data_IF_151817066409
#
_entry.id   IF_151817066409
#
_cell.length_a   1.000
_cell.length_b   1.000
_cell.length_c   1.000
_cell.angle_alpha   90.00
_cell.angle_beta   90.00
_cell.angle_gamma   90.00
#
_symmetry.space_group_name_H-M   'P 1'
#
loop_
_entity.id
_entity.type
_entity.pdbx_description
1 polymer ?
#
# COMPACT_ATOMS: atom_id res chain seq x y z
N UNK A 1 -6.27 -3.83 -11.66
CA UNK A 1 -4.80 -3.62 -11.65
C UNK A 1 -4.42 -4.03 -13.01
N UNK A 2 -3.33 -3.03 -13.55
CA UNK A 2 -2.76 -3.21 -14.90
C UNK A 2 -1.56 -3.18 -14.44
N UNK A 3 -0.45 -3.85 -14.65
CA UNK A 3 0.52 -4.00 -14.37
C UNK A 3 1.47 -2.98 -14.83
N UNK A 4 1.50 -2.03 -15.71
CA UNK A 4 2.30 -0.89 -15.59
C UNK A 4 1.70 0.35 -14.94
N UNK A 5 0.62 -0.05 -13.79
CA UNK A 5 0.50 0.93 -12.67
C UNK A 5 1.36 0.58 -11.64
N UNK A 6 2.21 -0.54 -11.68
CA UNK A 6 2.82 -0.63 -10.41
C UNK A 6 4.50 -0.30 -10.10
N UNK A 7 4.76 0.56 -11.34
CA UNK A 7 5.96 1.24 -11.57
C UNK A 7 7.43 0.46 -12.02
N UNK A 8 7.22 -1.22 -12.53
CA UNK A 8 7.61 -2.21 -12.71
C UNK A 8 8.13 -2.03 -14.08
N UNK A 9 7.64 -1.43 -15.17
CA UNK A 9 8.10 -1.51 -16.48
C UNK A 9 9.11 -1.08 -17.57
N UNK A 10 10.39 -0.31 -16.41
CA UNK A 10 11.30 -0.06 -16.91
C UNK A 10 12.73 -0.91 -16.52
N UNK A 11 13.25 -1.62 -17.67
CA UNK A 11 14.05 -2.85 -17.45
C UNK A 11 15.71 -2.38 -16.77
N UNK A 12 15.69 -0.81 -16.28
CA UNK A 12 16.78 -0.74 -15.87
C UNK A 12 16.58 -0.33 -14.48
N UNK A 13 14.74 -0.46 -13.82
CA UNK A 13 15.06 -0.36 -12.21
C UNK A 13 14.78 -2.02 -12.02
N UNK A 14 14.67 -1.82 -10.40
CA UNK A 14 13.84 -2.79 -9.71
C UNK A 14 12.87 -4.10 -10.65
N UNK A 15 13.07 -5.23 -10.78
CA UNK A 15 11.84 -6.01 -11.01
C UNK A 15 10.90 -6.21 -9.97
N UNK A 16 11.03 -6.11 -9.12
CA UNK A 16 10.32 -6.38 -8.21
C UNK A 16 10.33 -4.95 -7.03
N UNK A 17 8.89 -4.50 -6.79
CA UNK A 17 9.04 -3.51 -5.98
C UNK A 17 7.76 -3.92 -4.36
N UNK A 18 8.82 -4.32 -3.97
CA UNK A 18 8.13 -4.79 -2.39
C UNK A 18 7.17 -3.85 -1.83
N UNK A 19 6.41 -3.96 -1.03
CA UNK A 19 4.86 -3.36 -0.56
C UNK A 19 4.14 -4.23 0.30
N UNK A 20 3.30 -3.60 1.26
CA UNK A 20 2.76 -3.98 2.09
C UNK A 20 1.35 -3.84 1.96
N UNK A 21 0.27 -4.51 2.17
CA UNK A 21 -0.92 -4.29 1.92
C UNK A 21 -1.90 -4.94 2.96
N UNK A 22 -2.13 -4.02 3.96
CA UNK A 22 -2.80 -4.84 5.08
C UNK A 22 -4.59 -4.24 5.16
N UNK A 23 -5.15 -5.71 5.17
CA UNK A 23 -6.76 -5.20 5.91
C UNK A 23 -7.22 -5.29 6.85
N UNK A 24 -7.48 -4.20 8.22
CA UNK A 24 -8.00 -4.25 9.04
C UNK A 24 -9.53 -4.75 9.27
N UNK A 25 -9.94 -6.03 9.92
CA UNK A 25 -11.53 -6.53 10.20
C UNK A 25 -11.49 -6.79 11.28
N UNK A 26 -13.35 -6.44 11.52
CA UNK A 26 -14.13 -6.91 12.73
C UNK A 26 -14.46 -7.94 12.18
N UNK A 27 -15.22 -8.93 12.87
CA UNK A 27 -16.35 -9.43 12.34
C UNK A 27 -17.42 -9.01 11.60
N UNK A 28 -17.88 -7.87 11.45
CA UNK A 28 -18.71 -7.42 10.28
C UNK A 28 -18.17 -5.84 9.60
N UNK A 29 -17.04 -5.72 10.24
CA UNK A 29 -16.86 -4.17 9.11
C UNK A 29 -15.09 -4.43 8.66
N UNK A 30 -14.76 -4.29 7.63
CA UNK A 30 -13.49 -3.73 7.31
C UNK A 30 -13.25 -1.83 6.81
N UNK A 31 -12.04 -2.13 7.48
CA UNK A 31 -11.27 -0.33 6.75
C UNK A 31 -10.87 -0.62 5.66
N UNK A 32 -11.09 0.52 5.31
CA UNK A 32 -10.46 0.90 3.68
C UNK A 32 -10.26 2.37 3.71
N UNK A 33 -9.43 2.29 3.15
CA UNK A 33 -8.91 4.12 2.75
C UNK A 33 -9.51 4.35 1.11
N UNK A 34 -10.01 5.62 0.86
CA UNK A 34 -10.47 6.03 -0.51
C UNK A 34 -9.23 6.71 -0.55
N UNK A 35 -8.84 6.85 -1.72
CA UNK A 35 -7.36 7.57 -2.43
C UNK A 35 -8.23 8.65 -3.10
N UNK A 36 -7.32 9.64 -2.65
CA UNK A 36 -7.89 11.06 -2.65
C UNK A 36 -8.01 11.19 -4.31
N UNK A 37 -8.70 12.20 -4.79
CA UNK A 37 -9.49 12.45 -5.82
C UNK A 37 -8.34 13.10 -6.53
N UNK A 38 -7.17 13.88 -6.59
CA UNK A 38 -5.88 14.54 -7.52
C UNK A 38 -4.98 13.07 -7.03
N UNK A 39 -4.99 12.05 -6.38
CA UNK A 39 -3.80 11.42 -6.67
C UNK A 39 -3.92 10.78 -8.39
N UNK A 40 -2.07 10.44 -8.77
CA UNK A 40 -2.39 10.09 -9.98
C UNK A 40 -2.97 8.85 -10.50
N UNK A 41 -2.84 7.96 -9.95
CA UNK A 41 -3.24 6.34 -10.05
C UNK A 41 -4.09 6.29 -9.20
N UNK A 42 -5.68 5.67 -9.42
CA UNK A 42 -6.64 4.81 -8.35
C UNK A 42 -6.96 5.71 -7.60
N UNK A 43 -7.54 7.18 -7.92
CA UNK A 43 -7.76 8.39 -7.39
C UNK A 43 -10.14 7.83 -7.05
N UNK A 44 -10.14 8.04 -6.20
CA UNK A 44 -11.59 7.81 -5.79
C UNK A 44 -11.72 6.12 -5.27
N UNK A 45 -10.64 4.97 -5.72
CA UNK A 45 -10.72 3.84 -5.29
C UNK A 45 -10.73 3.62 -4.04
N UNK A 46 -11.73 2.56 -3.29
CA UNK A 46 -11.11 2.30 -2.23
C UNK A 46 -10.01 0.52 -2.17
N UNK A 47 -8.87 0.86 -0.88
CA UNK A 47 -7.98 0.16 -1.04
C UNK A 47 -7.60 -0.04 0.54
N UNK A 48 -6.99 -0.99 0.80
CA UNK A 48 -6.38 -1.85 2.22
C UNK A 48 -5.02 -0.92 2.82
N UNK A 49 -4.51 -0.87 3.69
CA UNK A 49 -3.60 0.02 4.05
C UNK A 49 -2.09 -0.47 3.82
N UNK A 50 -1.50 0.49 3.80
CA UNK A 50 -0.22 -0.20 3.11
C UNK A 50 0.64 0.76 2.11
N UNK A 51 2.01 0.29 2.16
CA UNK A 51 2.98 1.13 1.04
C UNK A 51 4.20 0.41 1.06
N UNK A 52 5.28 1.34 0.55
CA UNK A 52 6.60 0.92 0.17
C UNK A 52 7.54 0.10 1.10
N UNK A 53 8.11 -1.10 1.11
CA UNK A 53 9.51 -1.25 2.16
C UNK A 53 10.31 -0.70 2.46
N UNK A 54 10.47 0.03 3.13
CA UNK A 54 12.19 0.79 3.29
C UNK A 54 13.54 -0.46 3.15
N UNK A 55 14.76 0.36 2.93
CA UNK A 55 15.69 -0.71 2.64
C UNK A 55 16.21 -1.25 4.24
N UNK A 56 16.13 -2.47 4.16
CA UNK A 56 16.47 -3.08 5.39
C UNK A 56 15.64 -3.60 6.57
N UNK A 57 14.26 -3.05 5.87
CA UNK A 57 13.08 -3.06 6.44
C UNK A 57 12.06 -4.68 6.15
N UNK A 58 11.61 -5.43 7.46
CA UNK A 58 10.89 -6.97 6.96
C UNK A 58 10.14 -6.23 6.59
N UNK A 59 9.24 -7.40 6.29
CA UNK A 59 7.36 -7.29 5.95
C UNK A 59 6.58 -6.82 7.00
N UNK A 60 6.72 -6.89 8.10
CA UNK A 60 5.77 -6.93 9.45
C UNK A 60 6.36 -5.51 9.73
N UNK A 61 7.46 -5.65 9.94
CA UNK A 61 7.87 -3.65 10.31
C UNK A 61 7.41 -2.90 9.65
N UNK A 62 7.49 -2.85 7.93
CA UNK A 62 6.73 -1.90 7.16
C UNK A 62 5.28 -2.20 6.86
N UNK A 63 4.57 -3.06 7.46
CA UNK A 63 3.45 -3.22 7.85
C UNK A 63 2.80 -2.42 8.22
N UNK A 64 3.19 -2.66 9.92
CA UNK A 64 2.88 -1.48 11.32
C UNK A 64 3.26 -0.30 10.88
N UNK A 65 4.27 0.63 10.18
CA UNK A 65 4.90 1.59 10.19
C UNK A 65 3.73 2.36 9.08
N UNK A 66 3.60 1.67 7.98
CA UNK A 66 2.19 1.82 7.20
C UNK A 66 1.18 2.38 7.94
N UNK A 67 0.67 1.05 8.42
CA UNK A 67 -0.88 1.59 9.33
C UNK A 67 -0.62 2.62 9.76
N UNK A 68 0.35 2.48 11.08
CA UNK A 68 0.33 4.18 11.61
C UNK A 68 0.33 5.25 11.17
N UNK A 69 1.54 5.50 10.01
CA UNK A 69 1.18 6.59 8.73
C UNK A 69 -0.25 6.80 8.72
N UNK A 70 -0.73 6.00 7.91
CA UNK A 70 -2.00 5.83 6.96
C UNK A 70 -3.05 5.91 7.82
N UNK A 71 -2.95 5.48 8.98
CA UNK A 71 -4.59 5.74 10.01
C UNK A 71 -4.22 5.46 11.86
N UNK A 72 -3.19 5.89 11.98
CA UNK A 72 -2.81 6.16 13.17
C UNK A 72 -2.63 4.77 14.19
N UNK A 73 -2.99 3.54 13.51
CA UNK A 73 -2.65 2.25 14.42
C UNK A 73 -1.48 1.71 14.55
N UNK A 74 -1.32 0.74 15.85
CA UNK A 74 -0.13 -0.14 16.18
C UNK A 74 -0.81 -0.92 16.86
#
# INVERSE_FOLDING_TARGET
>A
MRFDEQGTMNTTRYLVVPRTLCFISTESQLLLLRGAPDKRLWANLLNGLGGHLEPGEDPLSGARRELCEEAGLS
#
